data_IF_456617914751
#
_entry.id   IF_456617914751
#
_cell.length_a   1.000
_cell.length_b   1.000
_cell.length_c   1.000
_cell.angle_alpha   90.00
_cell.angle_beta   90.00
_cell.angle_gamma   90.00
#
_symmetry.space_group_name_H-M   'P 1'
#
loop_
_entity.id
_entity.type
_entity.pdbx_description
1 polymer ?
#
# COMPACT_ATOMS: atom_id res chain seq x y z
N UNK A 1 -20.48 -2.09 -18.78
CA UNK A 1 -20.66 -3.63 -18.72
C UNK A 1 -18.86 -3.91 -18.14
N UNK A 2 -18.71 -3.84 -16.73
CA UNK A 2 -17.36 -3.86 -15.86
C UNK A 2 -16.75 -5.00 -16.57
N UNK A 3 -15.21 -4.15 -17.19
CA UNK A 3 -14.57 -4.69 -18.07
C UNK A 3 -13.88 -6.12 -17.30
N UNK A 4 -14.10 -7.05 -18.01
CA UNK A 4 -13.39 -8.42 -18.15
C UNK A 4 -11.86 -8.33 -17.87
N UNK A 5 -11.36 -7.38 -18.19
CA UNK A 5 -10.04 -6.42 -18.24
C UNK A 5 -9.52 -6.18 -17.37
N UNK A 6 -9.75 -6.65 -15.92
CA UNK A 6 -9.08 -6.24 -14.78
C UNK A 6 -8.00 -7.56 -14.25
N UNK A 7 -7.63 -8.56 -14.62
CA UNK A 7 -6.86 -9.06 -14.71
C UNK A 7 -5.37 -8.17 -14.68
N UNK A 8 -4.80 -8.87 -13.55
CA UNK A 8 -3.61 -7.38 -13.07
C UNK A 8 -3.96 -5.88 -12.98
N UNK A 9 -5.08 -5.36 -12.69
CA UNK A 9 -5.14 -4.22 -12.51
C UNK A 9 -5.71 -3.88 -11.01
N UNK A 10 -4.92 -2.52 -10.27
CA UNK A 10 -5.75 -2.42 -9.20
C UNK A 10 -6.78 -1.22 -9.38
N UNK A 11 -7.57 -1.19 -8.87
CA UNK A 11 -8.43 0.37 -8.75
C UNK A 11 -8.08 1.10 -7.34
N UNK A 12 -8.30 2.54 -8.00
CA UNK A 12 -7.81 3.24 -6.48
C UNK A 12 -9.46 4.29 -7.10
N UNK A 13 -10.38 4.06 -5.52
CA UNK A 13 -11.34 4.83 -5.71
C UNK A 13 -10.88 6.38 -4.70
N UNK A 14 -11.67 7.11 -5.10
CA UNK A 14 -11.92 7.97 -3.99
C UNK A 14 -10.73 9.70 -4.79
N UNK A 15 -11.26 11.05 -4.57
CA UNK A 15 -10.76 12.06 -4.93
C UNK A 15 -9.18 12.18 -4.66
N UNK A 16 -9.16 12.19 -3.63
CA UNK A 16 -7.85 12.63 -2.72
C UNK A 16 -6.52 10.95 -2.86
N UNK A 17 -7.31 10.06 -3.28
CA UNK A 17 -6.11 8.96 -3.38
C UNK A 17 -5.74 8.98 -4.56
N UNK A 18 -6.76 9.43 -5.76
CA UNK A 18 -6.61 9.38 -7.24
C UNK A 18 -5.46 10.62 -7.48
N UNK A 19 -5.71 12.00 -6.22
CA UNK A 19 -5.12 13.28 -6.74
C UNK A 19 -3.32 12.95 -6.81
N UNK A 20 -3.13 11.91 -5.69
CA UNK A 20 -2.06 11.30 -5.20
C UNK A 20 -1.17 10.89 -6.10
N UNK A 21 -2.09 9.46 -6.53
CA UNK A 21 -1.78 8.91 -7.44
C UNK A 21 -1.48 9.89 -8.66
N UNK A 22 -2.33 10.37 -9.11
CA UNK A 22 -1.59 11.47 -10.28
C UNK A 22 -0.18 12.05 -9.98
N UNK A 23 -0.36 12.52 -8.86
CA UNK A 23 0.94 14.03 -8.68
C UNK A 23 2.32 13.43 -8.72
N UNK A 24 2.21 12.11 -7.90
CA UNK A 24 3.45 11.12 -7.65
C UNK A 24 3.65 9.97 -9.30
N UNK A 25 3.04 9.28 -8.88
CA UNK A 25 3.33 7.82 -9.77
C UNK A 25 2.09 7.91 -11.89
N UNK A 26 2.00 9.43 -11.86
CA UNK A 26 1.22 9.16 -13.29
C UNK A 26 1.07 8.00 -13.89
N UNK A 27 2.61 7.54 -14.32
CA UNK A 27 2.39 6.78 -15.55
C UNK A 27 2.12 5.26 -15.19
N UNK A 28 1.77 4.94 -13.83
CA UNK A 28 1.14 3.76 -12.95
C UNK A 28 -0.97 3.76 -13.49
N UNK A 29 -1.21 5.18 -13.68
CA UNK A 29 -2.50 5.20 -14.28
C UNK A 29 -2.69 4.96 -15.26
N UNK A 30 -3.41 4.08 -16.41
CA UNK A 30 -4.01 3.31 -17.22
C UNK A 30 -5.27 4.13 -17.78
N UNK A 31 -6.06 4.38 -16.56
CA UNK A 31 -7.25 5.50 -17.07
C UNK A 31 -8.30 6.12 -15.31
N UNK A 32 -8.81 7.04 -15.67
CA UNK A 32 -9.07 7.49 -15.24
C UNK A 32 -10.82 7.64 -15.55
N UNK A 33 -11.53 7.51 -14.58
CA UNK A 33 -12.78 7.60 -14.43
C UNK A 33 -13.52 8.79 -13.90
N UNK A 34 -14.48 9.76 -14.05
CA UNK A 34 -14.82 10.66 -13.19
C UNK A 34 -16.44 11.04 -13.45
N UNK A 35 -17.06 11.83 -12.52
CA UNK A 35 -18.43 11.71 -12.60
C UNK A 35 -19.14 13.74 -12.97
N UNK A 36 -19.30 13.81 -13.74
CA UNK A 36 -20.10 14.97 -14.01
C UNK A 36 -20.28 16.18 -12.84
N UNK A 37 -20.74 15.62 -11.33
CA UNK A 37 -20.99 16.37 -10.53
C UNK A 37 -19.63 17.06 -9.44
N UNK A 38 -18.67 16.76 -9.95
CA UNK A 38 -17.51 17.23 -9.45
C UNK A 38 -17.22 18.40 -9.89
N UNK A 39 -17.58 20.09 -9.04
CA UNK A 39 -17.29 21.31 -9.92
C UNK A 39 -16.63 22.07 -8.86
N UNK A 40 -15.95 21.65 -8.01
CA UNK A 40 -15.10 21.51 -7.09
C UNK A 40 -13.19 22.30 -7.70
N UNK A 41 -12.47 22.81 -6.81
CA UNK A 41 -11.08 22.86 -7.31
C UNK A 41 -10.01 21.86 -7.60
N UNK A 42 -10.84 21.14 -6.24
CA UNK A 42 -9.86 19.91 -6.62
C UNK A 42 -10.35 19.16 -7.96
N UNK A 43 -11.30 18.99 -8.13
CA UNK A 43 -11.58 18.10 -9.08
C UNK A 43 -11.31 18.68 -10.31
N UNK A 44 -11.18 19.71 -10.58
CA UNK A 44 -10.70 20.78 -11.58
C UNK A 44 -8.96 20.54 -11.63
N UNK A 45 -8.12 20.23 -10.62
CA UNK A 45 -6.82 20.08 -10.73
C UNK A 45 -6.54 18.56 -11.50
N UNK A 46 -7.59 17.86 -10.41
CA UNK A 46 -7.49 16.22 -11.00
C UNK A 46 -7.66 16.25 -12.68
N UNK A 47 -8.70 16.92 -12.81
CA UNK A 47 -8.80 16.51 -14.89
C UNK A 47 -8.07 17.25 -15.28
N UNK A 48 -7.06 18.57 -15.01
CA UNK A 48 -6.21 19.19 -15.61
C UNK A 48 -4.84 18.41 -15.19
N UNK A 49 -4.53 17.60 -13.96
CA UNK A 49 -3.04 17.01 -14.02
C UNK A 49 -3.27 15.94 -15.45
N UNK A 50 -4.53 15.06 -14.79
CA UNK A 50 -4.60 13.92 -15.99
C UNK A 50 -4.46 13.97 -17.50
N UNK A 51 -4.83 15.43 -17.89
CA UNK A 51 -4.60 15.88 -18.92
C UNK A 51 -3.46 16.02 -19.65
N UNK A 52 -2.85 16.90 -18.60
CA UNK A 52 -1.22 17.22 -18.84
C UNK A 52 -0.31 15.63 -18.96
N UNK A 53 -0.53 15.01 -18.00
CA UNK A 53 0.08 13.61 -18.51
C UNK A 53 -0.43 12.39 -19.34
N UNK A 54 -1.52 13.10 -19.94
CA UNK A 54 -2.00 12.35 -21.03
C UNK A 54 -2.42 11.02 -20.85
N UNK A 55 -3.28 11.01 -19.71
CA UNK A 55 -4.13 9.99 -19.10
C UNK A 55 -5.38 10.11 -19.91
N UNK A 56 -5.91 8.71 -20.35
CA UNK A 56 -7.20 8.35 -20.29
C UNK A 56 -8.34 8.60 -19.87
N UNK A 57 -9.32 9.62 -20.18
CA UNK A 57 -10.35 10.64 -19.43
C UNK A 57 -11.39 9.69 -19.77
N UNK A 58 -12.53 9.34 -18.93
CA UNK A 58 -13.80 8.59 -19.18
C UNK A 58 -15.00 9.37 -18.50
N UNK A 59 -15.85 9.95 -18.35
CA UNK A 59 -17.16 10.52 -18.08
C UNK A 59 -18.23 9.36 -17.61
N UNK A 60 -18.60 8.95 -16.49
CA UNK A 60 -19.52 8.54 -16.29
C UNK A 60 -20.27 8.72 -15.31
N UNK A 61 -21.34 7.40 -14.81
CA UNK A 61 -22.29 8.17 -13.35
C UNK A 61 -21.70 7.91 -11.97
N UNK A 62 -21.87 8.27 -10.74
CA UNK A 62 -21.62 7.95 -9.57
C UNK A 62 -22.06 6.48 -9.62
N UNK A 63 -22.88 6.31 -9.86
CA UNK A 63 -23.46 4.61 -9.81
C UNK A 63 -22.51 3.29 -10.84
N UNK A 64 -21.93 3.97 -11.86
CA UNK A 64 -20.92 3.01 -12.38
C UNK A 64 -19.39 3.17 -11.73
N UNK A 65 -18.84 4.83 -11.26
CA UNK A 65 -17.98 4.37 -10.38
C UNK A 65 -17.98 3.46 -8.83
N UNK A 66 -19.42 3.45 -8.45
CA UNK A 66 -19.89 2.40 -7.51
C UNK A 66 -19.82 0.79 -7.28
N UNK A 67 -20.22 0.41 -8.65
CA UNK A 67 -20.66 -0.86 -9.22
C UNK A 67 -18.54 -1.50 -9.72
N UNK A 68 -17.88 -0.57 -10.37
CA UNK A 68 -16.52 -0.98 -10.57
C UNK A 68 -15.89 -1.06 -9.06
N UNK A 69 -16.00 0.26 -8.43
CA UNK A 69 -15.26 0.00 -6.95
C UNK A 69 -15.46 -0.50 -5.66
N UNK A 70 -17.08 -1.06 -6.15
CA UNK A 70 -17.76 -1.19 -4.76
C UNK A 70 -17.61 -0.70 -3.43
N UNK A 71 -17.03 0.60 -3.58
CA UNK A 71 -17.27 1.73 -2.51
C UNK A 71 -17.86 3.03 -2.41
N UNK A 72 -18.56 2.99 -1.85
CA UNK A 72 -19.79 4.16 -1.77
C UNK A 72 -19.44 4.95 -1.60
N UNK A 73 -18.58 5.79 -1.14
CA UNK A 73 -17.79 7.09 -0.93
C UNK A 73 -16.78 6.84 -1.82
N UNK A 74 -16.88 6.93 -2.74
CA UNK A 74 -15.75 7.15 -4.15
C UNK A 74 -15.45 8.64 -4.69
N UNK A 75 -16.19 9.75 -3.70
CA UNK A 75 -16.53 11.21 -4.36
C UNK A 75 -16.10 11.65 -6.00
N UNK A 76 -16.63 10.40 -6.80
CA UNK A 76 -17.11 10.48 -8.25
C UNK A 76 -15.67 10.67 -8.88
N UNK A 77 -14.37 10.00 -8.18
CA UNK A 77 -13.45 9.91 -9.21
C UNK A 77 -12.79 8.01 -8.92
N UNK A 78 -12.59 7.62 -9.85
CA UNK A 78 -11.56 6.44 -9.80
C UNK A 78 -10.70 6.46 -10.94
N UNK A 79 -9.60 5.85 -10.58
CA UNK A 79 -8.09 5.58 -11.10
C UNK A 79 -7.85 3.70 -11.39
N UNK A 80 -7.21 3.34 -12.62
CA UNK A 80 -7.13 1.89 -12.92
C UNK A 80 -6.00 2.48 -13.30
N UNK A 81 -5.02 1.38 -12.24
CA UNK A 81 -3.47 1.42 -11.95
C UNK A 81 -3.28 0.09 -12.09
N UNK A 82 -1.63 -0.10 -13.31
CA UNK A 82 -1.02 -0.99 -13.48
C UNK A 82 -0.61 -1.81 -12.17
N UNK A 83 -0.36 -3.30 -12.00
CA UNK A 83 -0.20 -3.85 -11.01
C UNK A 83 1.12 -4.40 -11.21
N UNK A 84 2.07 -3.61 -10.13
CA UNK A 84 3.59 -3.91 -10.63
C UNK A 84 3.54 -5.31 -10.33
N UNK A 85 3.97 -5.92 -11.79
CA UNK A 85 4.26 -7.56 -11.79
C UNK A 85 5.04 -8.49 -11.09
N UNK A 86 5.95 -7.90 -10.21
CA UNK A 86 7.24 -8.69 -9.64
C UNK A 86 7.24 -7.75 -8.29
N UNK A 87 6.56 -7.97 -7.32
CA UNK A 87 6.06 -8.25 -5.89
C UNK A 87 7.16 -9.16 -5.14
N UNK A 88 7.86 -9.69 -5.90
CA UNK A 88 8.69 -10.66 -5.02
C UNK A 88 9.66 -10.08 -3.68
N UNK A 89 9.73 -10.82 -2.48
CA UNK A 89 11.22 -10.62 -1.99
C UNK A 89 12.13 -10.86 -2.56
N UNK A 90 12.45 -11.55 -3.65
CA UNK A 90 13.85 -12.04 -4.40
C UNK A 90 13.93 -10.53 -5.06
N UNK A 91 13.39 -9.96 -5.98
CA UNK A 91 13.75 -8.30 -6.59
C UNK A 91 13.72 -7.79 -5.68
N UNK A 92 13.14 -7.28 -4.74
CA UNK A 92 13.28 -6.32 -3.76
C UNK A 92 14.65 -6.40 -3.54
N UNK A 93 14.90 -7.72 -2.47
CA UNK A 93 16.28 -8.02 -1.96
C UNK A 93 17.71 -7.24 -3.60
N UNK A 94 17.15 -7.99 -4.76
CA UNK A 94 18.08 -7.73 -5.51
C UNK A 94 18.64 -5.77 -5.89
N UNK A 95 17.56 -5.55 -5.57
CA UNK A 95 17.05 -3.99 -5.99
C UNK A 95 17.86 -3.04 -4.46
N UNK A 96 17.62 -3.39 -3.06
CA UNK A 96 18.28 -3.25 -2.12
C UNK A 96 20.02 -2.91 -1.91
N UNK A 97 20.36 -3.55 -3.03
CA UNK A 97 21.82 -4.06 -2.75
C UNK A 97 22.46 -3.08 -3.46
N UNK A 98 21.82 -1.69 -4.09
CA UNK A 98 22.27 -0.58 -4.62
C UNK A 98 22.13 0.03 -3.73
N UNK A 99 21.20 0.35 -2.26
CA UNK A 99 21.41 1.51 -1.81
C UNK A 99 21.90 1.43 -0.62
N UNK A 100 23.61 1.38 -0.87
CA UNK A 100 24.58 1.16 -0.34
C UNK A 100 24.64 2.72 1.10
N UNK A 101 24.62 2.20 2.63
CA UNK A 101 24.27 3.71 3.41
C UNK A 101 22.99 3.72 3.62
N UNK A 102 22.15 3.48 3.20
CA UNK A 102 20.74 3.95 3.27
C UNK A 102 20.41 3.35 4.25
N UNK A 103 19.36 3.75 5.55
CA UNK A 103 18.26 3.45 6.32
C UNK A 103 17.30 2.78 5.71
N UNK A 104 16.64 1.56 5.79
CA UNK A 104 16.38 0.52 5.27
C UNK A 104 15.39 -0.14 5.78
N UNK A 105 13.96 0.46 6.25
CA UNK A 105 12.83 -0.04 7.00
C UNK A 105 12.12 -0.78 6.19
N UNK A 106 11.70 -2.10 6.49
CA UNK A 106 10.30 -2.90 6.32
C UNK A 106 9.44 -2.58 7.38
N UNK A 107 7.92 -2.51 7.17
CA UNK A 107 6.98 -2.66 8.02
C UNK A 107 6.01 -4.17 7.55
N UNK A 108 6.58 -5.50 8.14
CA UNK A 108 5.63 -6.62 8.27
C UNK A 108 4.52 -6.62 8.52
N UNK A 109 3.41 -7.15 7.79
CA UNK A 109 2.02 -6.83 8.35
C UNK A 109 1.50 -8.42 8.59
N UNK A 110 1.43 -8.59 9.72
CA UNK A 110 1.05 -10.10 10.60
C UNK A 110 -0.50 -9.96 10.95
N UNK A 111 -1.42 -10.89 10.18
CA UNK A 111 -3.03 -11.47 10.33
C UNK A 111 -3.55 -9.88 10.45
N UNK A 112 -3.52 -8.48 9.67
CA UNK A 112 -4.27 -7.63 10.39
C UNK A 112 -5.62 -8.12 8.85
N UNK A 113 -6.58 -7.95 9.19
CA UNK A 113 -8.05 -8.66 8.49
C UNK A 113 -8.43 -7.55 8.05
N UNK A 114 -8.29 -6.22 8.92
CA UNK A 114 -9.70 -4.78 8.80
C UNK A 114 -8.66 -3.54 7.50
N UNK A 115 -9.92 -3.67 6.45
CA UNK A 115 -9.09 -2.78 5.27
C UNK A 115 -8.72 -1.46 6.04
N UNK A 116 -9.34 -0.79 6.87
CA UNK A 116 -8.66 0.91 7.58
C UNK A 116 -7.45 0.36 8.33
N UNK A 117 -7.59 -0.89 9.01
CA UNK A 117 -6.06 -0.66 9.51
C UNK A 117 -5.07 -1.04 8.90
N UNK A 118 -4.94 -1.87 7.57
CA UNK A 118 -4.26 -1.80 6.28
C UNK A 118 -4.02 -0.77 6.26
N UNK A 119 -5.31 -0.22 5.25
CA UNK A 119 -4.70 1.39 4.58
C UNK A 119 -4.13 2.54 5.66
N UNK A 120 -4.28 2.16 6.56
CA UNK A 120 -3.49 3.25 7.87
C UNK A 120 -2.05 2.85 8.17
N UNK A 121 -1.72 1.46 7.95
CA UNK A 121 0.02 1.02 7.92
C UNK A 121 -0.05 1.53 6.28
N UNK A 122 -0.19 1.63 5.56
CA UNK A 122 0.24 2.10 4.34
C UNK A 122 0.44 3.66 3.65
N UNK A 123 -0.79 4.50 4.90
CA UNK A 123 -0.78 5.84 4.53
C UNK A 123 0.57 6.52 6.03
N UNK A 124 0.54 5.42 7.06
CA UNK A 124 2.20 5.80 7.87
C UNK A 124 3.10 5.55 7.21
N UNK A 125 3.31 4.58 6.75
CA UNK A 125 4.49 4.04 5.84
C UNK A 125 4.97 4.54 4.79
N UNK A 126 4.39 5.52 3.77
CA UNK A 126 4.90 6.61 3.05
C UNK A 126 4.98 7.47 3.49
N UNK A 127 4.22 8.25 4.42
CA UNK A 127 4.80 9.43 5.66
C UNK A 127 5.98 9.00 6.10
N UNK A 128 6.38 7.64 6.39
CA UNK A 128 7.63 7.89 7.44
C UNK A 128 9.01 7.58 6.46
N UNK A 129 8.80 7.42 5.24
CA UNK A 129 9.59 7.03 4.25
C UNK A 129 9.97 5.27 4.35
N UNK A 130 9.26 4.37 5.22
CA UNK A 130 9.61 2.94 4.98
C UNK A 130 9.69 2.49 3.30
N UNK A 131 10.46 1.90 3.42
CA UNK A 131 10.71 1.37 1.68
C UNK A 131 10.40 0.55 0.99
N UNK A 132 9.33 -0.64 2.22
CA UNK A 132 8.42 -1.51 1.70
C UNK A 132 7.14 -1.85 2.68
N UNK A 133 5.99 -2.76 2.30
CA UNK A 133 5.13 -3.05 3.00
C UNK A 133 4.94 -4.26 2.80
N UNK A 134 5.55 -5.46 3.55
CA UNK A 134 5.35 -6.87 3.23
C UNK A 134 4.32 -7.69 4.00
N UNK A 135 3.23 -8.16 3.23
CA UNK A 135 1.67 -8.60 3.47
C UNK A 135 2.08 -10.14 3.10
N UNK A 136 1.05 -10.93 3.71
CA UNK A 136 1.05 -12.37 3.03
C UNK A 136 -0.17 -12.76 2.26
N UNK A 137 0.01 -13.18 1.50
CA UNK A 137 -0.98 -13.40 0.24
C UNK A 137 -2.18 -14.69 0.60
N UNK A 138 -1.55 -15.12 1.61
CA UNK A 138 -2.93 -16.63 2.08
C UNK A 138 -3.34 -16.24 3.56
N UNK A 139 -2.95 -14.83 4.07
CA UNK A 139 -3.45 -14.61 4.64
C UNK A 139 -3.57 -12.95 5.48
N UNK A 140 -4.61 -13.07 5.20
CA UNK A 140 -4.71 -11.39 5.62
C UNK A 140 -5.63 -10.48 4.23
N UNK A 141 -5.34 -9.03 4.31
CA UNK A 141 -6.26 -8.06 3.23
C UNK A 141 -5.02 -8.23 2.51
N UNK A 142 -6.02 -8.02 1.08
CA UNK A 142 -5.31 -7.89 -0.01
C UNK A 142 -5.73 -6.74 -0.01
N UNK A 143 -4.70 -5.68 -1.32
CA UNK A 143 -5.08 -4.37 -1.50
C UNK A 143 -6.34 -4.49 -2.33
N UNK A 144 -7.21 -4.33 -1.28
CA UNK A 144 -8.70 -3.98 -1.88
C UNK A 144 -8.94 -2.34 -2.65
N UNK A 145 -9.83 -2.44 -2.98
CA UNK A 145 -10.49 -0.40 -3.50
C UNK A 145 -10.03 0.12 -1.94
N UNK A 146 -11.07 -0.36 -1.47
CA UNK A 146 -11.13 0.19 0.24
C UNK A 146 -9.90 0.13 0.55
N UNK A 147 -9.04 -0.59 0.90
CA UNK A 147 -7.28 -0.02 1.31
C UNK A 147 -7.00 0.86 0.92
N UNK A 148 -6.83 0.76 -0.87
CA UNK A 148 -6.45 1.87 -1.77
C UNK A 148 -6.65 3.24 -1.15
N UNK A 149 -8.05 3.33 -0.87
CA UNK A 149 -8.76 4.87 -0.43
C UNK A 149 -8.22 5.18 0.78
N UNK A 150 -8.34 4.10 1.95
CA UNK A 150 -8.32 4.70 3.47
C UNK A 150 -6.44 4.94 3.40
N UNK A 151 -5.48 4.20 2.83
CA UNK A 151 -4.28 4.76 2.07
C UNK A 151 -4.18 6.24 1.40
N UNK A 152 -5.28 6.86 0.93
CA UNK A 152 -4.83 7.77 0.08
C UNK A 152 -4.47 7.46 -0.83
N UNK A 153 -4.16 6.27 -1.66
CA UNK A 153 -3.26 5.93 -2.42
C UNK A 153 -1.95 5.83 -2.33
N UNK A 154 -1.38 5.66 -1.23
CA UNK A 154 -0.19 5.00 -0.71
C UNK A 154 0.04 3.82 -0.92
N UNK A 155 -0.53 3.14 -1.30
CA UNK A 155 -0.82 1.55 -1.65
C UNK A 155 0.14 1.14 -3.22
N UNK A 156 0.09 2.76 -3.90
CA UNK A 156 0.69 2.98 -5.35
C UNK A 156 2.26 3.70 -5.02
N UNK A 157 2.18 4.01 -3.86
CA UNK A 157 3.84 5.38 -3.62
C UNK A 157 4.63 4.14 -2.84
N UNK A 158 4.44 3.22 -1.81
CA UNK A 158 5.33 1.81 -1.29
C UNK A 158 5.04 0.77 -1.83
N UNK A 159 6.23 0.12 -1.97
CA UNK A 159 6.31 -0.90 -2.37
C UNK A 159 5.77 -2.32 -1.69
N UNK A 160 5.19 -2.63 -2.20
CA UNK A 160 4.52 -3.93 -1.49
C UNK A 160 5.18 -5.53 -1.73
N UNK A 161 5.84 -6.03 -0.59
CA UNK A 161 6.17 -7.24 -1.04
C UNK A 161 5.03 -8.67 -1.10
N UNK A 162 4.68 -8.98 -1.46
CA UNK A 162 3.93 -10.24 -1.41
C UNK A 162 4.33 -11.56 -1.27
N UNK A 163 4.31 -12.17 -0.04
CA UNK A 163 5.03 -13.46 0.50
C UNK A 163 4.02 -14.83 0.40
N UNK A 164 4.08 -15.89 0.76
CA UNK A 164 3.62 -17.29 1.22
C UNK A 164 3.67 -17.68 2.05
N UNK A 165 4.77 -17.06 2.96
CA UNK A 165 4.79 -17.57 4.71
C UNK A 165 5.85 -16.43 4.64
N UNK A 166 5.01 -15.99 5.84
CA UNK A 166 5.90 -14.60 6.89
C UNK A 166 7.42 -14.84 7.39
N UNK A 167 7.27 -15.82 7.89
CA UNK A 167 8.54 -16.16 8.99
C UNK A 167 9.33 -16.63 7.99
N UNK A 168 9.33 -17.67 6.55
CA UNK A 168 10.64 -17.77 6.00
C UNK A 168 10.88 -16.31 5.45
N UNK A 169 9.81 -15.35 4.89
CA UNK A 169 10.43 -14.18 4.32
C UNK A 169 11.51 -13.78 5.53
N UNK A 170 10.95 -13.09 6.61
CA UNK A 170 11.44 -12.70 7.43
C UNK A 170 13.00 -13.34 8.02
N UNK A 171 12.76 -14.82 7.86
CA UNK A 171 13.94 -15.23 8.04
C UNK A 171 15.57 -15.43 7.15
N UNK A 172 14.95 -14.94 5.42
CA UNK A 172 15.79 -14.63 4.41
C UNK A 172 16.34 -13.06 4.81
N UNK A 173 15.08 -12.02 5.29
CA UNK A 173 15.66 -10.82 5.19
C UNK A 173 16.87 -10.36 6.39
N UNK A 174 16.95 -11.67 7.26
CA UNK A 174 17.53 -11.53 8.65
C UNK A 174 18.84 -11.51 8.17
N UNK A 175 18.93 -12.88 7.01
CA UNK A 175 20.43 -13.47 6.42
C UNK A 175 20.71 -12.29 5.48
N UNK A 176 19.87 -11.28 4.63
CA UNK A 176 20.61 -10.26 4.31
C UNK A 176 20.96 -8.82 5.58
N UNK A 177 20.78 -8.80 6.49
CA UNK A 177 21.03 -8.08 7.76
C UNK A 177 20.33 -7.24 8.60
N UNK A 178 19.04 -7.96 8.02
CA UNK A 178 17.69 -6.94 9.17
C UNK A 178 17.62 -7.17 10.29
N UNK A 179 17.01 -6.48 11.05
CA UNK A 179 16.76 -6.56 12.18
C UNK A 179 15.31 -6.84 12.72
N UNK A 180 14.99 -7.76 13.36
CA UNK A 180 13.10 -7.75 13.32
C UNK A 180 13.26 -7.50 14.82
N UNK A 181 11.80 -6.20 14.47
CA UNK A 181 11.67 -5.78 16.12
C UNK A 181 9.75 -5.88 15.95
N UNK A 182 9.74 -6.38 16.95
CA UNK A 182 7.80 -6.69 16.96
C UNK A 182 7.40 -5.65 17.96
N UNK A 183 5.94 -5.13 17.36
CA UNK A 183 5.11 -4.09 18.13
C UNK A 183 4.72 -4.59 18.84
N UNK A 184 5.07 -4.73 20.18
CA UNK A 184 4.46 -5.23 21.29
C UNK A 184 3.89 -4.86 22.81
N UNK A 185 3.68 -5.55 23.66
CA UNK A 185 3.59 -4.45 25.01
C UNK A 185 3.44 -5.78 25.79
N UNK A 186 4.28 -6.15 26.56
CA UNK A 186 5.54 -6.96 27.34
C UNK A 186 6.30 -6.84 28.35
N UNK A 187 6.55 -7.51 29.55
CA UNK A 187 7.62 -6.82 30.70
C UNK A 187 9.24 -6.88 29.82
N UNK A 188 9.43 -7.13 28.36
CA UNK A 188 11.01 -7.18 27.88
C UNK A 188 10.68 -5.48 26.88
N UNK A 189 9.40 -4.69 26.73
CA UNK A 189 8.73 -3.93 25.77
C UNK A 189 10.27 -2.60 25.92
N UNK A 190 10.52 -1.77 25.12
CA UNK A 190 11.21 -0.98 24.87
C UNK A 190 9.83 0.26 24.89
N UNK A 191 10.33 1.40 25.44
CA UNK A 191 9.73 2.18 24.81
C UNK A 191 9.95 2.57 23.41
N UNK A 192 9.18 2.98 22.48
CA UNK A 192 9.75 3.45 20.70
C UNK A 192 10.36 4.67 20.64
N UNK A 193 10.13 5.31 21.94
CA UNK A 193 10.99 6.70 22.30
C UNK A 193 12.49 6.33 22.50
N UNK A 194 12.51 5.63 23.15
CA UNK A 194 14.33 4.89 23.64
C UNK A 194 14.60 4.00 22.93
N UNK A 195 13.91 3.92 21.36
CA UNK A 195 14.54 2.65 20.73
C UNK A 195 14.98 3.16 19.66
N UNK A 196 16.39 3.10 19.55
CA UNK A 196 17.68 3.16 17.99
C UNK A 196 17.07 1.66 17.40
N UNK A 197 16.57 2.54 15.97
CA UNK A 197 16.12 1.61 14.98
C UNK A 197 17.70 0.99 14.26
N UNK A 198 17.94 -0.08 13.95
CA UNK A 198 19.06 -0.32 13.18
C UNK A 198 19.18 0.05 12.14
N UNK A 199 19.89 -0.18 11.16
CA UNK A 199 20.39 0.69 9.40
C UNK A 199 19.08 -0.31 8.76
N UNK A 200 18.50 -1.68 8.86
CA UNK A 200 18.04 -2.48 8.05
C UNK A 200 17.12 -3.15 9.36
N UNK A 201 16.19 -2.82 9.07
CA UNK A 201 14.88 -2.97 10.07
C UNK A 201 13.65 -3.59 9.84
N UNK A 202 13.00 -4.51 10.17
CA UNK A 202 11.76 -4.92 9.87
C UNK A 202 10.79 -4.96 11.25
N UNK A 203 9.82 -3.55 10.82
CA UNK A 203 8.98 -3.23 12.11
C UNK A 203 7.49 -4.40 12.02
N UNK A 204 7.42 -5.57 12.77
CA UNK A 204 6.51 -6.43 12.49
C UNK A 204 4.99 -5.57 13.38
N UNK A 205 4.18 -5.69 12.90
CA UNK A 205 2.81 -5.19 13.37
C UNK A 205 1.86 -5.85 12.95
N UNK A 206 0.93 -6.76 14.42
CA UNK A 206 0.22 -7.26 14.36
C UNK A 206 -1.37 -7.15 14.19
N UNK A 207 -1.98 -8.13 14.30
CA UNK A 207 -3.82 -7.74 14.20
C UNK A 207 -4.28 -6.97 15.60
N UNK A 208 -5.31 -6.43 15.61
CA UNK A 208 -5.68 -5.27 16.99
C UNK A 208 -6.59 -6.51 17.38
N UNK A 209 -5.54 -6.90 19.04
CA UNK A 209 -6.10 -7.54 20.00
C UNK A 209 -5.04 -8.85 20.11
N UNK A 210 -5.21 -9.40 18.93
CA UNK A 210 -4.19 -10.27 19.36
C UNK A 210 -2.75 -10.05 19.11
N UNK A 211 -2.12 -9.22 18.64
CA UNK A 211 -0.90 -8.94 18.15
C UNK A 211 0.05 -9.62 17.03
N UNK A 212 1.03 -9.31 17.90
CA UNK A 212 2.07 -10.36 16.61
C UNK A 212 1.87 -11.60 17.29
N UNK A 213 2.11 -12.83 16.32
CA UNK A 213 2.41 -13.94 16.16
C UNK A 213 3.69 -14.54 17.13
N UNK A 214 3.44 -15.37 18.07
CA UNK A 214 3.85 -16.11 19.10
C UNK A 214 5.48 -16.32 17.66
N UNK A 215 5.67 -17.17 16.58
CA UNK A 215 6.47 -17.75 16.06
C UNK A 215 7.12 -16.26 15.07
N UNK A 216 6.94 -15.32 14.95
CA UNK A 216 7.70 -14.18 14.96
C UNK A 216 7.98 -13.35 15.92
N UNK A 217 7.46 -13.39 17.10
CA UNK A 217 8.28 -12.62 18.14
C UNK A 217 9.75 -13.25 18.95
N UNK A 218 9.57 -14.74 18.37
CA UNK A 218 10.75 -15.95 18.48
C UNK A 218 12.02 -15.70 17.75
N UNK A 219 11.60 -14.89 16.21
CA UNK A 219 12.75 -14.31 15.69
C UNK A 219 13.84 -13.31 15.71
#
# INVERSE_FOLDING_TARGET
SIPKELNNKRIIPGRNAVYEVLRYVPNKIIKLYYSSENGDKRSSDILKLAKDNGIKLELVTKQDILKISNVDNNQGFLAIVKNDSDNSLKTYLQNIKNFQNEKICIVAVDSVEDPHNLGAIYRASECFGVSAVLICKNRGVCITPTVAKVAVGATELVNTIEVSNMLTAIRELKKEGFWCIAADVNEKSVNLHDFEFPEKSILIVGAEGTGVKKALKDE
#
